data_IF_572903636502
#
_entry.id   IF_572903636502
#
_cell.length_a   1.000
_cell.length_b   1.000
_cell.length_c   1.000
_cell.angle_alpha   90.00
_cell.angle_beta   90.00
_cell.angle_gamma   90.00
#
_symmetry.space_group_name_H-M   'P 1'
#
loop_
_entity.id
_entity.type
_entity.pdbx_description
1 polymer ?
#
# COMPACT_ATOMS: atom_id res chain seq x y z
N UNK A 1 -2.51 -8.57 6.14
CA UNK A 1 -2.38 -9.52 7.64
C UNK A 1 -1.19 -8.39 7.55
N UNK A 2 -1.02 -8.08 9.09
CA UNK A 2 0.68 -7.57 9.64
C UNK A 2 1.69 -8.88 9.59
N UNK A 3 2.76 -8.60 9.44
CA UNK A 3 3.77 -9.35 9.88
C UNK A 3 3.64 -10.46 10.79
N UNK A 4 3.48 -9.96 12.42
CA UNK A 4 3.20 -10.53 13.07
C UNK A 4 2.29 -11.28 13.43
N UNK A 5 1.02 -10.59 13.19
CA UNK A 5 -0.27 -11.82 12.48
C UNK A 5 0.17 -13.48 11.45
N UNK A 6 1.00 -13.37 10.84
CA UNK A 6 0.83 -14.19 9.86
C UNK A 6 2.73 -15.23 10.81
N UNK A 7 3.07 -14.30 12.04
CA UNK A 7 3.95 -15.41 12.66
C UNK A 7 3.21 -15.54 14.01
N UNK A 8 2.41 -15.26 14.74
CA UNK A 8 1.59 -15.27 15.83
C UNK A 8 2.47 -15.30 16.52
N UNK A 9 2.93 -13.42 16.57
CA UNK A 9 3.55 -13.02 17.24
C UNK A 9 3.04 -11.67 18.08
N UNK A 10 3.33 -10.97 19.12
CA UNK A 10 2.61 -9.70 19.62
C UNK A 10 3.07 -8.81 18.75
N UNK A 11 1.70 -7.87 18.25
CA UNK A 11 2.09 -6.95 17.45
C UNK A 11 2.73 -5.73 17.85
N UNK A 12 4.40 -5.54 16.97
CA UNK A 12 4.87 -4.62 16.78
C UNK A 12 4.57 -2.86 17.58
N UNK A 13 4.95 -2.31 18.61
CA UNK A 13 4.48 -1.38 18.28
C UNK A 13 4.90 -0.19 17.49
N UNK A 14 3.61 0.48 17.19
CA UNK A 14 3.08 1.67 15.89
C UNK A 14 4.31 2.92 15.97
N UNK A 15 4.75 3.34 14.86
CA UNK A 15 5.54 4.46 15.07
C UNK A 15 4.65 5.52 15.01
N UNK A 16 4.83 6.67 15.92
CA UNK A 16 4.00 7.73 15.71
C UNK A 16 3.73 8.35 14.82
N UNK A 17 2.77 9.37 14.13
CA UNK A 17 2.48 9.52 13.37
C UNK A 17 3.35 11.39 13.34
N UNK A 18 4.00 11.59 11.70
CA UNK A 18 4.71 12.85 11.64
C UNK A 18 3.92 13.96 11.93
N UNK A 19 4.55 15.38 12.97
CA UNK A 19 2.95 16.41 12.95
C UNK A 19 2.37 16.60 11.55
N UNK A 20 2.58 16.70 10.23
CA UNK A 20 1.66 17.23 9.03
C UNK A 20 0.96 15.66 9.08
N UNK A 21 1.69 14.38 9.07
CA UNK A 21 0.52 13.50 9.35
C UNK A 21 -0.34 13.44 9.82
N UNK A 22 -0.25 13.76 11.49
CA UNK A 22 -1.57 13.65 12.51
C UNK A 22 -2.16 15.05 12.09
N UNK A 23 -2.04 16.16 11.38
CA UNK A 23 -2.87 17.18 10.78
C UNK A 23 -4.07 16.64 9.90
N UNK A 24 -3.03 16.27 8.92
CA UNK A 24 -3.80 15.48 7.83
C UNK A 24 -4.59 14.54 7.65
N UNK A 25 -4.45 13.26 8.92
CA UNK A 25 -5.34 12.59 9.50
C UNK A 25 -6.76 12.99 10.34
N UNK A 26 -6.66 14.11 10.92
CA UNK A 26 -7.42 14.99 11.89
C UNK A 26 -8.16 15.99 10.27
N UNK A 27 -7.62 16.45 9.37
CA UNK A 27 -8.42 17.53 8.29
C UNK A 27 -9.25 16.29 7.86
N UNK A 28 -8.45 14.85 7.36
CA UNK A 28 -9.40 14.36 6.61
C UNK A 28 -10.53 13.90 7.22
N UNK A 29 -10.44 13.45 8.21
CA UNK A 29 -12.18 13.37 9.13
C UNK A 29 -12.91 14.96 9.41
N UNK A 30 -12.38 16.05 9.19
CA UNK A 30 -12.95 17.32 9.39
C UNK A 30 -13.65 17.42 7.92
N UNK A 31 -12.95 17.31 6.57
CA UNK A 31 -13.86 17.44 5.24
C UNK A 31 -14.18 16.29 4.13
N UNK A 32 -14.68 15.57 5.11
CA UNK A 32 -15.09 14.20 4.43
C UNK A 32 -16.01 14.12 2.90
N UNK A 33 -16.83 15.35 2.76
CA UNK A 33 -17.60 15.49 1.70
C UNK A 33 -16.64 16.29 0.52
N UNK A 34 -15.62 16.77 0.78
CA UNK A 34 -14.12 17.17 -0.29
C UNK A 34 -13.86 16.03 -1.31
N UNK A 35 -13.67 15.64 -2.17
CA UNK A 35 -13.03 14.72 -3.19
C UNK A 35 -11.33 14.54 -2.51
N UNK A 36 -10.82 13.71 -2.62
CA UNK A 36 -9.75 13.10 -2.19
C UNK A 36 -8.36 13.67 -2.34
N UNK A 37 -7.85 14.80 -3.43
CA UNK A 37 -7.18 15.77 -4.29
C UNK A 37 -7.38 16.52 -3.97
N UNK A 38 -8.63 17.42 -3.92
CA UNK A 38 -9.52 18.49 -3.35
C UNK A 38 -9.19 19.10 -1.89
N UNK A 39 -8.98 17.83 -0.90
CA UNK A 39 -8.88 18.02 0.29
C UNK A 39 -7.38 17.72 0.61
N UNK A 40 -6.89 17.42 0.03
CA UNK A 40 -4.88 16.87 0.13
C UNK A 40 -4.25 18.76 -0.27
N UNK A 41 -5.24 19.54 -0.98
CA UNK A 41 -5.04 20.35 -1.56
C UNK A 41 -4.65 21.51 -0.49
N UNK A 42 -6.13 21.52 -0.17
CA UNK A 42 -6.64 22.44 0.81
C UNK A 42 -5.92 22.28 2.26
N UNK A 43 -5.86 21.19 2.90
CA UNK A 43 -5.08 20.71 4.23
C UNK A 43 -3.84 21.21 3.73
N UNK A 44 -3.03 20.53 2.47
CA UNK A 44 -1.57 21.66 2.42
C UNK A 44 -1.70 22.80 2.73
N UNK A 45 -2.64 23.63 2.03
CA UNK A 45 -2.24 25.28 2.32
C UNK A 45 -2.78 25.61 3.73
N UNK A 46 -3.67 25.02 4.26
CA UNK A 46 -3.82 25.78 5.57
C UNK A 46 -2.65 25.18 6.32
N UNK A 47 -1.59 23.69 6.18
CA UNK A 47 -0.51 23.39 7.14
C UNK A 47 0.56 24.57 6.96
N UNK A 48 0.68 24.73 5.52
CA UNK A 48 1.63 26.09 5.26
C UNK A 48 1.18 27.11 5.68
N UNK A 49 -0.11 27.87 5.41
CA UNK A 49 -0.30 29.20 6.85
C UNK A 49 -0.47 29.58 7.89
N UNK A 50 0.11 27.90 8.41
CA UNK A 50 -0.30 27.67 10.15
C UNK A 50 0.83 29.06 10.96
N UNK A 51 1.23 29.41 11.94
CA UNK A 51 2.12 29.69 12.46
C UNK A 51 2.95 29.09 12.79
N UNK A 52 3.95 29.46 13.12
CA UNK A 52 5.54 28.48 13.40
C UNK A 52 4.96 27.94 15.19
N UNK A 53 4.71 28.62 16.11
CA UNK A 53 4.01 27.95 16.96
C UNK A 53 3.44 26.67 16.89
N UNK A 54 1.88 26.80 16.21
CA UNK A 54 1.35 25.80 16.19
C UNK A 54 1.92 24.66 15.36
N UNK A 55 2.88 24.36 14.82
CA UNK A 55 4.07 23.86 14.34
C UNK A 55 4.83 22.91 15.66
N UNK A 56 5.11 23.81 16.06
CA UNK A 56 6.08 23.19 17.33
C UNK A 56 5.34 22.89 18.04
N UNK A 57 4.42 23.04 18.73
CA UNK A 57 3.52 22.30 19.66
C UNK A 57 3.13 20.89 19.28
N UNK A 58 2.84 20.70 17.75
CA UNK A 58 2.87 19.09 16.99
C UNK A 58 3.87 18.53 17.21
N UNK A 59 5.03 18.99 16.86
CA UNK A 59 6.34 18.79 16.67
C UNK A 59 6.82 18.30 18.06
N UNK A 60 6.60 18.99 19.23
CA UNK A 60 7.20 18.64 20.65
C UNK A 60 5.75 17.64 21.09
N UNK A 61 4.37 17.08 20.84
CA UNK A 61 4.04 16.48 20.80
C UNK A 61 4.82 15.02 20.31
N UNK A 62 4.67 15.50 18.99
CA UNK A 62 5.58 14.16 18.44
C UNK A 62 6.62 13.73 18.87
N UNK A 63 7.63 14.35 19.49
CA UNK A 63 8.85 14.29 20.26
C UNK A 63 8.99 13.47 21.50
N UNK A 64 7.58 13.73 22.41
CA UNK A 64 7.03 13.19 23.06
C UNK A 64 6.59 11.65 23.13
N UNK A 65 5.82 11.43 22.19
CA UNK A 65 5.01 10.35 21.72
C UNK A 65 6.26 8.94 21.04
N UNK A 66 7.33 9.83 20.47
CA UNK A 66 8.43 8.74 20.21
C UNK A 66 9.76 8.46 21.14
N UNK A 67 9.62 9.30 21.66
CA UNK A 67 9.95 8.83 23.21
C UNK A 67 9.24 7.26 23.89
N UNK A 68 7.84 8.24 23.97
CA UNK A 68 7.15 6.34 24.46
C UNK A 68 7.43 5.27 23.61
N UNK A 69 7.03 5.43 22.38
CA UNK A 69 7.77 4.63 21.18
C UNK A 69 8.61 4.11 21.48
N UNK A 70 9.79 4.50 21.49
CA UNK A 70 11.04 3.67 21.90
C UNK A 70 11.19 3.14 23.13
N UNK A 71 10.65 3.40 23.90
CA UNK A 71 10.48 2.48 25.61
C UNK A 71 9.72 1.75 25.27
N UNK A 72 8.51 1.16 24.70
CA UNK A 72 7.65 0.42 24.01
C UNK A 72 8.19 -0.44 23.38
N UNK A 73 9.01 0.10 22.07
CA UNK A 73 9.79 -0.69 21.13
C UNK A 73 11.02 -1.36 22.33
N UNK A 74 11.96 -1.32 22.97
CA UNK A 74 12.76 -1.89 23.38
C UNK A 74 12.39 -3.35 24.95
N UNK A 75 11.23 -2.51 25.33
CA UNK A 75 10.36 -3.25 26.00
C UNK A 75 9.89 -4.63 24.93
N UNK A 76 9.43 -4.65 23.63
CA UNK A 76 8.75 -5.22 22.66
C UNK A 76 10.01 -6.23 22.62
N UNK A 77 11.29 -5.45 21.97
CA UNK A 77 12.54 -6.45 21.74
C UNK A 77 13.20 -7.49 22.83
N UNK A 78 12.93 -7.07 24.04
CA UNK A 78 13.39 -7.71 25.12
C UNK A 78 12.60 -8.78 25.18
N UNK A 79 11.25 -8.82 24.93
CA UNK A 79 10.32 -9.81 25.29
C UNK A 79 10.32 -11.35 24.21
N UNK A 80 11.06 -10.68 22.89
CA UNK A 80 11.08 -11.87 21.73
C UNK A 80 12.76 -12.37 21.22
N UNK A 81 12.76 -13.73 21.04
CA UNK A 81 13.55 -14.14 21.11
C UNK A 81 14.57 -14.54 20.27
N UNK A 82 15.53 -14.52 19.84
CA UNK A 82 16.78 -14.35 18.61
C UNK A 82 15.84 -15.02 17.32
N UNK A 83 15.68 -16.10 17.39
CA UNK A 83 14.92 -17.06 16.41
C UNK A 83 13.43 -15.76 15.76
N UNK A 84 12.65 -15.75 16.77
CA UNK A 84 11.25 -15.13 16.46
C UNK A 84 11.97 -13.76 15.54
N UNK A 85 13.22 -12.63 16.18
CA UNK A 85 13.69 -11.78 15.47
C UNK A 85 13.77 -12.10 13.76
N UNK A 86 14.56 -13.22 14.04
CA UNK A 86 14.97 -13.42 12.48
C UNK A 86 13.96 -13.84 11.59
N UNK A 87 12.41 -14.60 12.11
CA UNK A 87 11.98 -14.67 11.01
C UNK A 87 10.91 -13.70 10.80
N UNK A 88 11.63 -12.30 11.97
CA UNK A 88 10.41 -11.01 11.82
C UNK A 88 11.20 -10.38 10.26
N UNK A 89 12.99 -10.63 10.36
CA UNK A 89 13.56 -10.27 9.41
C UNK A 89 13.75 -10.63 7.72
N UNK A 90 13.60 -12.02 7.98
CA UNK A 90 12.79 -12.34 7.10
C UNK A 90 11.89 -12.60 5.80
N UNK A 91 10.94 -12.51 6.99
CA UNK A 91 9.18 -12.49 6.16
C UNK A 91 9.58 -10.69 5.64
N UNK A 92 10.18 -9.45 6.39
CA UNK A 92 10.53 -8.47 5.64
C UNK A 92 10.90 -8.29 4.94
N UNK A 93 12.17 -8.34 4.93
CA UNK A 93 12.81 -8.99 3.56
C UNK A 93 12.58 -9.80 2.30
N UNK A 94 11.29 -10.57 2.35
CA UNK A 94 10.59 -11.11 1.43
C UNK A 94 9.61 -10.17 1.10
N UNK A 95 8.76 -10.21 1.92
CA UNK A 95 7.74 -8.49 1.43
C UNK A 95 8.27 -7.47 0.96
N UNK A 96 9.37 -7.21 1.34
CA UNK A 96 10.85 -6.22 0.36
C UNK A 96 10.77 -6.46 -1.07
N UNK A 97 11.72 -7.25 -1.43
CA UNK A 97 11.83 -7.79 -2.56
C UNK A 97 10.63 -8.01 -3.38
N UNK A 98 9.54 -8.55 -2.35
CA UNK A 98 8.28 -8.54 -3.84
C UNK A 98 7.87 -7.34 -4.13
N UNK A 99 7.73 -6.52 -2.96
CA UNK A 99 7.17 -5.35 -3.41
C UNK A 99 7.73 -4.67 -4.55
N UNK A 100 9.12 -4.43 -4.29
CA UNK A 100 10.31 -4.12 -5.57
C UNK A 100 10.13 -4.73 -6.73
N UNK A 101 10.00 -6.13 -7.28
CA UNK A 101 9.65 -6.52 -8.23
C UNK A 101 8.42 -5.90 -9.00
N UNK A 102 7.09 -6.06 -7.86
CA UNK A 102 6.21 -5.57 -8.81
C UNK A 102 6.34 -3.90 -9.00
N UNK A 103 6.98 -3.51 -8.40
CA UNK A 103 7.02 -1.60 -8.96
C UNK A 103 8.26 -1.68 -9.95
N UNK A 104 9.08 -2.66 -9.87
CA UNK A 104 9.76 -3.05 -10.97
C UNK A 104 9.38 -2.91 -12.73
N UNK A 105 8.30 -3.67 -12.31
CA UNK A 105 7.27 -4.40 -13.67
C UNK A 105 6.19 -3.75 -14.23
N UNK A 106 6.02 -3.00 -13.08
CA UNK A 106 4.97 -2.17 -13.13
C UNK A 106 5.75 -0.25 -13.69
N UNK A 107 6.76 -0.20 -13.41
CA UNK A 107 7.71 0.92 -14.30
C UNK A 107 8.27 0.65 -15.34
N UNK A 108 8.64 -0.63 -15.77
CA UNK A 108 9.20 -1.01 -17.24
C UNK A 108 7.27 -0.82 -18.09
N UNK A 109 6.49 -1.56 -17.86
CA UNK A 109 5.12 -1.68 -18.11
C UNK A 109 4.73 -0.08 -18.46
N UNK A 110 4.79 1.32 -17.70
CA UNK A 110 4.25 2.07 -17.35
C UNK A 110 5.18 3.01 -18.70
N UNK A 111 6.67 2.59 -18.99
CA UNK A 111 7.28 3.40 -19.87
C UNK A 111 7.66 2.92 -21.05
N UNK A 112 7.04 1.43 -21.78
CA UNK A 112 6.59 0.95 -22.80
C UNK A 112 5.20 1.40 -23.07
N UNK A 113 4.37 1.66 -22.49
CA UNK A 113 2.88 2.13 -23.10
C UNK A 113 3.22 4.23 -23.51
N UNK A 114 4.04 4.57 -22.90
CA UNK A 114 4.84 6.13 -22.63
C UNK A 114 5.33 6.10 -24.18
N UNK A 115 6.07 5.28 -24.79
CA UNK A 115 7.07 4.91 -25.79
C UNK A 115 6.31 4.41 -26.91
N UNK A 116 4.70 3.67 -26.37
CA UNK A 116 3.67 3.83 -27.71
C UNK A 116 4.23 1.78 -28.25
N UNK A 117 5.13 1.01 -27.51
CA UNK A 117 5.56 -0.17 -27.87
C UNK A 117 4.51 -0.95 -28.31
N UNK A 118 4.85 -1.26 -29.64
CA UNK A 118 3.84 -2.60 -29.99
C UNK A 118 3.57 -3.80 -29.28
N UNK A 119 2.27 -3.77 -28.63
CA UNK A 119 2.08 -5.34 -28.27
C UNK A 119 2.28 -6.14 -28.64
N UNK A 120 3.13 -7.81 -27.88
CA UNK A 120 3.63 -8.55 -28.34
C UNK A 120 1.99 -9.46 -29.37
N UNK A 121 2.71 -9.68 -30.18
CA UNK A 121 1.95 -11.13 -30.84
C UNK A 121 1.05 -12.10 -29.95
N UNK A 122 -0.05 -12.10 -30.12
CA UNK A 122 -0.57 -13.02 -29.34
C UNK A 122 -0.35 -14.84 -29.64
N UNK A 123 -0.33 -15.88 -28.60
CA UNK A 123 0.18 -17.14 -28.84
C UNK A 123 -0.65 -17.70 -29.44
N UNK A 124 -0.92 -18.85 -30.15
CA UNK A 124 -1.73 -19.87 -30.88
C UNK A 124 -3.53 -19.88 -29.75
N UNK A 125 -2.45 -20.41 -28.60
CA UNK A 125 -4.00 -21.01 -27.48
C UNK A 125 -4.92 -19.17 -26.69
N UNK A 126 -3.64 -18.26 -27.17
CA UNK A 126 -4.76 -16.90 -26.59
C UNK A 126 -5.38 -16.74 -27.84
N UNK A 127 -4.88 -16.76 -29.44
CA UNK A 127 -6.09 -17.04 -30.32
C UNK A 127 -7.15 -17.63 -30.26
N UNK A 128 -6.71 -18.65 -29.67
CA UNK A 128 -8.02 -19.97 -29.82
C UNK A 128 -9.18 -19.37 -28.74
N UNK A 129 -8.42 -18.75 -27.65
CA UNK A 129 -9.36 -18.49 -26.79
C UNK A 129 -10.16 -17.00 -26.76
N UNK A 130 -9.99 -15.94 -27.88
CA UNK A 130 -10.37 -15.36 -28.57
C UNK A 130 -11.79 -15.72 -29.66
N UNK A 131 -11.02 -16.46 -30.74
CA UNK A 131 -12.48 -17.17 -31.16
C UNK A 131 -13.54 -17.83 -30.54
N UNK A 132 -13.43 -18.43 -29.16
CA UNK A 132 -14.34 -18.58 -28.64
C UNK A 132 -15.13 -17.32 -28.03
N UNK A 133 -14.28 -16.72 -28.19
CA UNK A 133 -14.85 -15.19 -27.04
C UNK A 133 -15.90 -14.95 -28.00
N UNK A 134 -15.65 -14.63 -29.69
CA UNK A 134 -16.94 -14.30 -30.28
C UNK A 134 -17.65 -15.02 -30.57
N UNK A 135 -17.55 -16.37 -30.46
CA UNK A 135 -18.86 -17.10 -30.97
C UNK A 135 -20.14 -16.92 -29.88
N UNK A 136 -19.52 -17.06 -28.96
CA UNK A 136 -20.67 -16.62 -27.24
C UNK A 136 -21.28 -15.19 -27.87
N UNK A 137 -22.99 -14.99 -28.05
CA UNK A 137 -23.41 -13.94 -28.27
C UNK A 137 -23.14 -12.91 -27.10
N UNK A 138 -22.61 -12.36 -27.37
CA UNK A 138 -22.19 -10.95 -26.17
C UNK A 138 -23.71 -10.76 -24.98
N UNK A 139 -23.16 -11.58 -24.11
CA UNK A 139 -23.59 -11.56 -22.73
C UNK A 139 -22.95 -10.56 -22.15
N UNK A 140 -23.68 -9.12 -21.62
CA UNK A 140 -23.34 -8.03 -21.26
C UNK A 140 -21.93 -8.05 -20.25
N UNK A 141 -21.31 -6.92 -20.53
CA UNK A 141 -20.04 -6.15 -20.05
C UNK A 141 -19.49 -7.01 -18.88
N UNK A 142 -18.89 -7.92 -18.08
CA UNK A 142 -17.91 -7.36 -17.07
C UNK A 142 -17.86 -8.58 -16.27
N UNK A 143 -17.39 -10.03 -16.46
CA UNK A 143 -16.11 -10.19 -15.65
C UNK A 143 -15.03 -11.22 -16.12
N UNK A 144 -13.61 -11.06 -16.90
CA UNK A 144 -12.43 -11.22 -17.18
C UNK A 144 -12.36 -12.66 -16.04
N UNK A 145 -12.63 -12.51 -14.89
CA UNK A 145 -12.00 -13.53 -13.82
C UNK A 145 -13.25 -14.32 -13.26
N UNK A 146 -14.68 -14.33 -13.75
CA UNK A 146 -15.55 -15.38 -13.64
C UNK A 146 -14.95 -16.38 -14.88
N UNK A 147 -15.22 -16.18 -16.33
CA UNK A 147 -14.91 -16.79 -17.04
C UNK A 147 -13.52 -17.55 -17.07
N UNK A 148 -12.58 -16.91 -16.65
CA UNK A 148 -11.58 -17.96 -16.12
C UNK A 148 -11.77 -18.87 -15.17
N UNK A 149 -12.28 -18.99 -14.02
CA UNK A 149 -12.52 -19.65 -13.18
C UNK A 149 -13.43 -21.14 -13.82
N UNK A 150 -13.91 -20.88 -14.79
CA UNK A 150 -15.22 -21.72 -15.46
C UNK A 150 -14.18 -22.67 -16.52
N UNK A 151 -13.42 -21.94 -16.82
CA UNK A 151 -12.69 -22.65 -17.72
C UNK A 151 -11.50 -23.46 -17.57
N UNK A 152 -11.34 -23.48 -16.18
CA UNK A 152 -10.37 -23.97 -15.42
C UNK A 152 -10.92 -25.43 -14.47
N UNK A 153 -12.34 -25.22 -14.12
CA UNK A 153 -12.89 -26.68 -13.14
C UNK A 153 -13.64 -27.24 -14.28
N UNK A 154 -13.30 -27.29 -15.12
CA UNK A 154 -13.32 -28.59 -16.43
C UNK A 154 -12.38 -29.56 -16.71
#
# INVERSE_FOLDING_TARGET
>A
MSIADELNLPDPPTKPLQPFAKFMSKGHKEYPHLSWTERIRLLSEIWNSQTQEQKKHLLNEYYEEKKQYQLKYKAYLSQLTPEQIQSIEEAVDRRKKSKERLLSKRGKKKEMERLNRPKQPENCFFLFLNTLRHDEPSTEKGDKKAFMAKAVAK
#
